data_IF_699529481819
#
_entry.id   IF_699529481819
#
_cell.length_a   1.000
_cell.length_b   1.000
_cell.length_c   1.000
_cell.angle_alpha   90.00
_cell.angle_beta   90.00
_cell.angle_gamma   90.00
#
_symmetry.space_group_name_H-M   'P 1'
#
loop_
_entity.id
_entity.type
_entity.pdbx_description
1 polymer ?
#
# COMPACT_ATOMS: atom_id res chain seq x y z
N UNK A 1 54.54 53.02 42.88
CA UNK A 1 53.60 53.47 41.85
C UNK A 1 54.25 53.28 40.19
N UNK A 2 53.50 52.31 39.64
CA UNK A 2 53.22 52.53 38.19
C UNK A 2 52.73 51.16 37.95
N UNK A 3 52.05 50.76 37.18
CA UNK A 3 50.62 49.86 36.61
C UNK A 3 51.22 49.01 35.81
N UNK A 4 50.84 47.51 36.33
CA UNK A 4 50.98 46.31 35.53
C UNK A 4 50.42 46.45 34.18
N UNK A 5 51.41 45.04 33.50
CA UNK A 5 50.76 45.01 31.63
C UNK A 5 49.14 44.49 31.79
N UNK A 6 48.66 44.38 30.57
CA UNK A 6 47.54 44.54 30.21
C UNK A 6 48.12 42.76 29.49
N UNK A 7 47.17 41.75 29.80
CA UNK A 7 47.36 40.47 29.34
C UNK A 7 46.08 40.73 28.44
N UNK A 8 46.16 40.35 26.87
CA UNK A 8 45.28 40.15 26.12
C UNK A 8 44.38 38.51 26.70
N UNK A 9 43.25 38.47 26.42
CA UNK A 9 42.33 37.28 25.78
C UNK A 9 41.77 37.31 25.08
N UNK A 10 42.32 35.73 24.23
CA UNK A 10 41.75 35.54 23.04
C UNK A 10 40.93 34.53 23.14
N UNK A 11 39.38 35.33 22.85
CA UNK A 11 38.43 34.37 22.59
C UNK A 11 38.29 33.99 21.38
N UNK A 12 38.39 32.26 21.50
CA UNK A 12 38.43 31.31 20.96
C UNK A 12 37.18 31.19 20.53
N UNK A 13 36.57 31.87 19.61
CA UNK A 13 35.82 31.12 18.50
C UNK A 13 35.04 29.83 18.13
N UNK A 14 34.54 29.35 19.36
CA UNK A 14 33.92 27.68 18.65
C UNK A 14 33.11 27.54 17.12
N UNK A 15 33.14 27.54 16.36
CA UNK A 15 32.35 27.52 15.25
C UNK A 15 31.18 26.26 15.19
N UNK A 16 30.50 26.38 15.80
CA UNK A 16 29.63 25.14 16.14
C UNK A 16 28.99 25.13 14.84
N UNK A 17 29.54 23.96 13.85
CA UNK A 17 29.30 23.21 12.81
C UNK A 17 27.89 22.82 12.80
N UNK A 18 26.24 23.01 13.37
CA UNK A 18 25.55 22.66 12.88
C UNK A 18 25.33 21.49 11.59
N UNK A 19 25.96 20.42 11.82
CA UNK A 19 25.16 19.37 11.01
C UNK A 19 23.78 19.29 11.10
N UNK A 20 23.32 20.21 10.54
CA UNK A 20 21.94 19.84 10.26
C UNK A 20 21.64 18.46 9.55
N UNK A 21 21.46 17.45 10.13
CA UNK A 21 20.80 16.42 9.58
C UNK A 21 19.35 16.56 9.44
N UNK A 22 19.53 16.41 8.08
CA UNK A 22 18.56 16.68 7.43
C UNK A 22 17.85 15.42 8.05
N UNK A 23 16.89 15.60 8.76
CA UNK A 23 15.64 14.28 8.88
C UNK A 23 15.19 14.31 8.15
N UNK A 24 15.80 12.55 7.11
CA UNK A 24 15.83 12.08 6.19
C UNK A 24 14.05 11.67 6.82
N UNK A 25 13.26 12.07 6.19
CA UNK A 25 12.00 12.06 6.79
C UNK A 25 11.42 10.42 6.56
N UNK A 26 11.30 9.74 7.09
CA UNK A 26 11.29 8.62 7.22
C UNK A 26 10.04 7.76 6.30
N UNK A 27 10.36 7.00 5.68
CA UNK A 27 9.05 7.27 4.73
C UNK A 27 8.69 5.81 5.17
N UNK A 28 7.52 6.42 6.16
CA UNK A 28 6.82 5.58 6.48
C UNK A 28 5.38 5.80 5.91
N UNK A 29 4.22 4.65 5.00
CA UNK A 29 3.25 4.82 4.86
C UNK A 29 2.51 4.06 6.24
N UNK A 30 1.37 4.48 6.05
CA UNK A 30 0.10 3.92 7.22
C UNK A 30 -1.00 3.27 6.57
N UNK A 31 -1.44 2.54 7.26
CA UNK A 31 -2.80 1.62 6.36
C UNK A 31 -2.77 1.27 4.99
N UNK A 32 -1.44 0.60 4.70
CA UNK A 32 -1.64 0.66 3.14
C UNK A 32 -0.75 -0.75 3.27
N UNK A 33 -1.37 -1.70 2.03
CA UNK A 33 -1.08 -2.81 1.57
C UNK A 33 -0.39 -3.31 0.31
N UNK A 34 0.64 -3.94 -0.02
CA UNK A 34 1.81 -4.06 -1.29
C UNK A 34 0.56 -4.66 -2.08
N UNK A 35 0.43 -4.41 -3.56
CA UNK A 35 -0.08 -5.01 -4.74
C UNK A 35 1.34 -5.14 -5.72
N UNK A 36 1.52 -6.44 -5.50
CA UNK A 36 2.47 -7.28 -6.34
C UNK A 36 2.76 -7.30 -7.67
N UNK A 37 1.99 -6.49 -8.29
CA UNK A 37 1.98 -6.42 -9.51
C UNK A 37 3.15 -6.06 -11.05
N UNK A 38 3.19 -5.90 -12.00
CA UNK A 38 4.55 -5.57 -12.87
C UNK A 38 5.17 -4.32 -12.49
N UNK A 39 4.01 -3.90 -11.47
CA UNK A 39 4.80 -2.12 -11.36
C UNK A 39 4.43 -2.12 -9.99
N UNK A 40 5.21 -2.60 -8.94
CA UNK A 40 4.24 -3.03 -7.63
C UNK A 40 4.10 -1.43 -6.90
N UNK A 41 3.12 -1.27 -6.17
CA UNK A 41 2.69 -0.24 -5.36
C UNK A 41 1.79 -0.56 -3.94
N UNK A 42 2.20 0.66 -3.59
CA UNK A 42 1.35 0.56 -1.71
C UNK A 42 -0.14 1.36 -2.00
N UNK A 43 -1.03 0.58 -1.50
CA UNK A 43 -2.53 1.24 -1.49
C UNK A 43 -3.11 1.35 -0.28
N UNK A 44 -3.51 2.43 0.06
CA UNK A 44 -4.52 2.38 1.39
C UNK A 44 -5.69 1.25 1.54
N UNK A 45 -5.57 0.67 3.13
CA UNK A 45 -6.08 -0.68 3.27
C UNK A 45 -7.83 -0.29 3.14
N UNK A 46 -7.76 1.09 3.58
CA UNK A 46 -9.35 1.71 3.94
C UNK A 46 -9.53 3.01 2.62
N UNK A 47 -10.71 2.98 1.97
CA UNK A 47 -11.03 4.75 2.01
C UNK A 47 -10.92 5.51 3.11
N UNK A 48 -10.56 6.47 2.59
CA UNK A 48 -10.18 7.52 3.28
C UNK A 48 -12.08 7.56 4.25
N UNK A 49 -11.59 8.17 5.66
CA UNK A 49 -12.40 7.45 6.77
C UNK A 49 -12.92 9.18 7.61
N UNK A 50 -14.30 9.08 7.89
CA UNK A 50 -14.62 10.03 8.01
C UNK A 50 -14.35 11.00 10.01
N UNK A 51 -13.48 10.70 10.60
CA UNK A 51 -12.87 11.24 11.34
C UNK A 51 -12.97 12.99 10.94
N UNK A 52 -12.32 12.94 9.36
CA UNK A 52 -13.52 14.74 9.41
C UNK A 52 -14.29 13.97 8.35
N UNK A 53 -15.46 14.73 8.69
CA UNK A 53 -16.53 14.68 8.31
C UNK A 53 -17.24 15.02 6.65
N UNK A 54 -16.20 15.03 6.04
CA UNK A 54 -16.05 15.98 4.71
C UNK A 54 -15.12 14.98 3.93
N UNK A 55 -14.62 13.89 4.47
CA UNK A 55 -14.15 12.94 4.03
C UNK A 55 -14.89 11.97 2.79
N UNK A 56 -16.47 11.83 3.41
CA UNK A 56 -17.49 11.25 2.59
C UNK A 56 -17.65 11.52 1.41
N UNK A 57 -17.54 12.96 0.55
CA UNK A 57 -17.93 13.23 -0.36
C UNK A 57 -16.86 14.57 -0.95
N UNK A 58 -15.81 13.70 -1.54
CA UNK A 58 -14.66 14.59 -2.06
C UNK A 58 -15.39 15.07 -3.61
N UNK A 59 -14.58 16.15 -3.84
CA UNK A 59 -14.58 16.32 -5.56
C UNK A 59 -13.13 15.45 -5.85
N UNK A 60 -12.98 15.48 -7.01
CA UNK A 60 -11.62 14.64 -7.62
C UNK A 60 -10.54 15.86 -6.90
N UNK A 61 -10.72 17.09 -6.73
CA UNK A 61 -9.21 17.90 -6.55
C UNK A 61 -8.86 17.38 -5.36
N UNK A 62 -10.04 17.59 -4.35
CA UNK A 62 -10.05 17.91 -3.20
C UNK A 62 -9.10 16.09 -2.72
N UNK A 63 -9.60 14.98 -3.11
CA UNK A 63 -9.31 13.56 -3.13
C UNK A 63 -7.84 13.73 -3.95
N UNK A 64 -7.17 14.38 -4.93
CA UNK A 64 -6.38 14.69 -5.18
C UNK A 64 -5.06 15.56 -4.14
N UNK A 65 -5.99 16.61 -3.43
CA UNK A 65 -4.98 17.15 -2.65
C UNK A 65 -5.13 16.18 -1.32
N UNK A 66 -5.88 15.53 -1.24
CA UNK A 66 -6.12 14.63 0.10
C UNK A 66 -4.59 13.61 -0.20
N UNK A 67 -4.55 13.28 -1.01
CA UNK A 67 -3.32 11.77 -1.75
C UNK A 67 -2.00 12.68 -1.20
N UNK A 68 -2.12 14.03 -1.90
CA UNK A 68 -0.70 14.50 -2.15
C UNK A 68 -0.59 14.98 -0.64
N UNK A 69 -1.18 15.43 0.24
CA UNK A 69 -1.03 15.59 1.40
C UNK A 69 -0.20 14.53 1.92
N UNK A 70 -0.55 13.12 1.91
CA UNK A 70 -0.03 11.85 2.76
C UNK A 70 1.15 11.52 2.04
N UNK A 71 2.03 12.20 1.29
CA UNK A 71 2.51 11.91 0.47
C UNK A 71 2.60 10.75 -0.80
N UNK A 72 1.32 11.08 -1.06
CA UNK A 72 0.83 9.86 -1.72
C UNK A 72 0.03 10.35 -3.79
N UNK A 73 -0.94 9.83 -4.14
CA UNK A 73 -1.60 9.94 -5.11
C UNK A 73 -2.90 9.26 -5.32
N UNK A 74 -3.57 9.80 -6.77
CA UNK A 74 -4.60 8.73 -6.46
C UNK A 74 -3.78 7.92 -7.82
N UNK A 75 -5.40 6.57 -7.49
CA UNK A 75 -4.83 5.41 -8.12
C UNK A 75 -5.31 5.72 -9.38
N UNK A 76 -4.29 4.96 -10.84
CA UNK A 76 -4.63 4.97 -12.19
C UNK A 76 -5.50 3.83 -12.13
N UNK A 77 -7.01 4.07 -12.80
CA UNK A 77 -8.01 2.68 -12.99
C UNK A 77 -7.33 1.52 -13.02
N UNK A 78 -6.51 1.14 -13.58
CA UNK A 78 -5.52 0.07 -13.59
C UNK A 78 -4.68 -0.07 -12.62
N UNK A 79 -4.61 0.55 -11.87
CA UNK A 79 -3.85 0.17 -10.34
C UNK A 79 -4.95 -0.23 -9.23
N UNK A 80 -6.24 0.37 -9.42
CA UNK A 80 -7.30 0.53 -8.24
C UNK A 80 -8.07 -0.81 -9.00
N UNK A 81 -8.23 -0.92 -10.46
CA UNK A 81 -8.60 -2.62 -10.91
C UNK A 81 -7.47 -3.94 -10.11
N UNK A 82 -6.15 -3.82 -10.16
CA UNK A 82 -5.51 -4.68 -10.09
C UNK A 82 -5.67 -5.03 -8.65
N UNK A 83 -5.86 -4.14 -7.64
CA UNK A 83 -5.87 -4.41 -6.13
C UNK A 83 -7.08 -5.28 -5.92
N UNK A 84 -8.16 -4.66 -6.86
CA UNK A 84 -9.49 -5.25 -6.19
C UNK A 84 -10.26 -6.34 -7.34
N UNK A 85 -9.06 -7.06 -8.10
CA UNK A 85 -8.92 -8.15 -9.04
C UNK A 85 -7.98 -9.13 -8.15
N UNK A 86 -7.14 -8.65 -7.41
CA UNK A 86 -6.32 -9.94 -6.83
C UNK A 86 -5.24 -9.94 -7.62
N UNK A 87 -4.99 -9.11 -9.23
CA UNK A 87 -4.42 -9.30 -10.20
C UNK A 87 -4.99 -10.29 -10.86
N UNK A 88 -6.38 -10.58 -10.94
CA UNK A 88 -6.90 -11.63 -11.95
C UNK A 88 -7.49 -12.45 -11.35
N UNK A 89 -7.42 -13.27 -10.27
CA UNK A 89 -7.32 -14.26 -8.69
C UNK A 89 -8.59 -13.99 -8.78
N UNK A 90 -9.74 -12.37 -8.62
CA UNK A 90 -11.11 -12.90 -8.80
C UNK A 90 -11.74 -12.52 -9.66
N UNK A 91 -13.14 -12.88 -10.21
CA UNK A 91 -13.85 -13.17 -11.48
C UNK A 91 -14.86 -12.24 -11.62
N UNK A 92 -15.46 -12.06 -9.75
CA UNK A 92 -17.17 -11.68 -10.13
C UNK A 92 -16.90 -10.47 -9.26
N UNK A 93 -15.84 -10.28 -7.99
CA UNK A 93 -15.91 -9.40 -6.64
C UNK A 93 -14.58 -9.00 -6.19
N UNK A 94 -14.58 -8.43 -5.43
CA UNK A 94 -12.98 -7.89 -5.23
C UNK A 94 -12.83 -8.74 -3.94
N UNK A 95 -13.64 -9.38 -2.78
CA UNK A 95 -13.66 -10.00 -2.09
C UNK A 95 -12.37 -11.53 -2.10
N UNK A 96 -11.86 -11.60 -1.37
CA UNK A 96 -11.03 -12.74 -1.00
C UNK A 96 -11.90 -13.78 -1.39
N UNK A 97 -11.15 -15.00 -2.22
CA UNK A 97 -12.06 -16.34 -3.19
C UNK A 97 -13.63 -16.01 -3.86
N UNK A 98 -13.07 -15.04 -4.63
CA UNK A 98 -14.64 -14.59 -5.35
C UNK A 98 -16.04 -14.59 -3.88
N UNK A 99 -16.18 -14.58 -2.76
CA UNK A 99 -17.00 -15.09 -1.99
C UNK A 99 -17.72 -14.34 -2.09
N UNK A 100 -18.84 -13.94 -2.29
CA UNK A 100 -20.35 -13.49 -2.15
C UNK A 100 -20.92 -14.67 -1.03
N UNK A 101 -20.97 -14.61 0.11
CA UNK A 101 -22.19 -15.23 1.14
C UNK A 101 -23.71 -14.62 0.56
N UNK A 102 -24.50 -15.55 0.56
CA UNK A 102 -25.86 -14.48 0.57
C UNK A 102 -26.43 -13.76 1.56
N UNK A 103 -25.21 -13.91 3.24
CA UNK A 103 -25.80 -13.16 4.14
C UNK A 103 -24.60 -11.49 3.61
N UNK A 104 -24.09 -11.41 2.63
CA UNK A 104 -22.82 -10.28 2.36
C UNK A 104 -23.63 -9.23 1.44
N UNK A 105 -24.52 -8.70 1.69
CA UNK A 105 -24.72 -7.72 0.79
C UNK A 105 -23.36 -6.19 0.92
N UNK A 106 -22.76 -6.09 -0.35
CA UNK A 106 -21.80 -5.18 -0.27
C UNK A 106 -22.46 -4.39 0.72
N UNK A 107 -21.09 -3.74 1.23
CA UNK A 107 -21.41 -2.43 2.30
C UNK A 107 -22.79 -1.72 2.41
N UNK A 108 -23.54 -2.57 3.32
CA UNK A 108 -24.69 -1.60 3.03
C UNK A 108 -24.85 -0.92 4.79
N UNK A 109 -24.92 0.34 5.04
CA UNK A 109 -25.38 1.46 5.63
C UNK A 109 -25.72 2.34 4.87
N UNK A 110 -26.89 2.80 4.90
CA UNK A 110 -27.89 4.00 3.52
C UNK A 110 -27.25 5.33 4.33
N UNK A 111 -26.58 5.75 6.13
CA UNK A 111 -27.05 6.78 6.65
C UNK A 111 -25.13 7.16 7.28
N UNK A 112 -24.09 6.13 6.89
CA UNK A 112 -22.51 6.20 7.35
C UNK A 112 -21.80 5.60 6.65
N UNK A 113 -20.84 5.89 6.50
CA UNK A 113 -19.72 4.68 5.93
C UNK A 113 -19.56 4.15 6.83
N UNK A 114 -20.23 2.56 6.85
CA UNK A 114 -19.55 2.18 8.38
C UNK A 114 -18.45 1.54 8.42
N UNK A 115 -17.85 2.35 9.62
CA UNK A 115 -16.67 2.03 9.92
C UNK A 115 -16.94 0.84 9.94
N UNK A 116 -15.61 0.05 8.93
CA UNK A 116 -14.80 -1.00 8.71
C UNK A 116 -14.13 -2.37 10.17
N UNK A 117 -14.84 -1.58 11.72
CA UNK A 117 -14.72 -1.89 12.83
C UNK A 117 -15.59 -3.27 13.48
N UNK A 118 -16.08 -3.98 12.39
CA UNK A 118 -16.98 -5.34 12.73
C UNK A 118 -16.18 -6.66 11.89
N UNK A 119 -15.84 -7.36 12.70
CA UNK A 119 -14.51 -8.40 12.61
C UNK A 119 -16.17 -9.40 12.21
N UNK A 120 -17.54 -8.64 12.13
CA UNK A 120 -18.16 -9.53 11.93
C UNK A 120 -18.98 -9.81 10.51
N UNK A 121 -18.10 -9.01 9.34
CA UNK A 121 -18.62 -8.43 8.25
C UNK A 121 -17.67 -8.32 7.33
N UNK A 122 -17.01 -9.87 6.76
CA UNK A 122 -15.75 -9.58 5.69
C UNK A 122 -15.47 -9.10 4.36
N UNK A 123 -15.63 -8.01 4.07
CA UNK A 123 -14.92 -7.05 2.72
C UNK A 123 -13.53 -6.93 2.65
N UNK A 124 -12.97 -7.57 3.43
CA UNK A 124 -11.77 -7.99 2.98
C UNK A 124 -11.50 -8.13 1.54
N UNK A 125 -10.59 -7.77 0.42
CA UNK A 125 -10.71 -8.17 -0.04
C UNK A 125 -8.91 -9.19 -0.69
N UNK A 126 -8.49 -9.21 -1.50
CA UNK A 126 -7.17 -10.51 -1.80
C UNK A 126 -6.01 -9.94 -1.08
N UNK A 127 -5.59 -8.38 -1.16
CA UNK A 127 -4.53 -7.62 -0.79
C UNK A 127 -4.75 -7.43 0.39
N UNK A 128 -5.65 -8.09 1.29
CA UNK A 128 -5.98 -7.09 2.67
C UNK A 128 -6.84 -5.75 2.82
N UNK A 129 -6.97 -5.12 1.48
CA UNK A 129 -7.41 -4.13 1.34
C UNK A 129 -9.17 -4.17 1.70
N UNK A 130 -9.97 -3.34 2.30
CA UNK A 130 -11.70 -3.14 2.40
C UNK A 130 -12.10 -2.66 1.73
N UNK A 131 -13.85 -2.50 1.47
CA UNK A 131 -14.44 -2.12 0.40
C UNK A 131 -13.92 -0.98 -0.77
N UNK A 132 -13.44 -2.52 -1.61
CA UNK A 132 -13.54 -1.86 -2.55
C UNK A 132 -14.96 -1.94 -3.68
N UNK A 133 -15.19 -2.92 -3.06
CA UNK A 133 -16.61 -3.25 -3.61
C UNK A 133 -17.90 -2.67 -2.58
N UNK A 134 -17.97 -1.65 -3.46
CA UNK A 134 -19.55 -1.25 -2.88
C UNK A 134 -19.21 0.22 -1.77
N UNK A 135 -20.17 0.55 -0.66
CA UNK A 135 -19.92 1.20 -0.18
C UNK A 135 -19.79 2.93 -0.45
N UNK A 136 -19.04 3.33 -0.87
CA UNK A 136 -18.80 4.55 -2.18
C UNK A 136 -17.60 4.33 -3.36
N UNK A 137 -17.98 5.33 -3.87
CA UNK A 137 -17.65 5.12 -4.93
C UNK A 137 -16.05 5.84 -5.26
N UNK A 138 -14.74 5.59 -5.52
CA UNK A 138 -13.33 5.91 -5.12
C UNK A 138 -12.89 6.52 -6.47
N UNK A 139 -12.65 8.00 -6.57
CA UNK A 139 -12.07 8.41 -7.48
C UNK A 139 -10.81 7.75 -8.26
N UNK A 140 -10.60 7.78 -9.12
CA UNK A 140 -9.73 7.21 -10.00
C UNK A 140 -9.27 7.87 -11.35
N UNK A 141 -7.93 7.76 -11.97
CA UNK A 141 -7.64 8.29 -13.11
C UNK A 141 -7.83 7.32 -13.78
N UNK A 142 -8.18 7.89 -15.41
CA UNK A 142 -8.30 7.09 -16.50
C UNK A 142 -7.19 7.44 -17.35
N UNK A 143 -6.55 6.58 -18.06
CA UNK A 143 -5.55 6.38 -19.22
C UNK A 143 -5.64 7.36 -19.59
N UNK A 144 -6.39 8.26 -20.24
CA UNK A 144 -6.30 9.94 -20.91
C UNK A 144 -6.24 10.96 -19.73
N UNK A 145 -6.11 10.81 -18.39
CA UNK A 145 -5.67 11.90 -17.66
C UNK A 145 -7.40 12.48 -17.08
N UNK A 146 -8.22 11.89 -18.02
CA UNK A 146 -10.10 12.06 -17.34
C UNK A 146 -9.93 11.74 -15.71
N UNK A 147 -11.02 12.00 -15.08
CA UNK A 147 -11.55 11.19 -13.61
C UNK A 147 -12.51 10.25 -14.10
N UNK A 148 -11.87 8.99 -13.58
CA UNK A 148 -13.07 7.94 -13.10
C UNK A 148 -14.00 7.81 -11.89
N UNK A 149 -14.29 6.76 -11.61
CA UNK A 149 -15.14 6.34 -10.48
C UNK A 149 -15.35 4.67 -10.36
N UNK A 150 -14.81 4.23 -9.11
CA UNK A 150 -14.58 2.74 -9.43
C UNK A 150 -15.13 1.87 -7.61
N UNK A 151 -15.32 0.62 -7.71
CA UNK A 151 -16.22 0.34 -6.63
C UNK A 151 -17.79 0.76 -6.42
N UNK A 152 -18.50 1.59 -6.91
CA UNK A 152 -19.47 1.85 -7.16
C UNK A 152 -19.71 1.94 -5.69
N UNK A 153 -21.50 2.29 -5.00
CA UNK A 153 -22.13 2.66 -4.23
C UNK A 153 -22.86 1.81 -3.61
N UNK A 154 -23.12 2.29 -2.62
CA UNK A 154 -24.02 1.39 -1.07
C UNK A 154 -25.25 0.92 -1.63
N UNK A 155 -26.21 1.79 -2.53
CA UNK A 155 -27.53 1.72 -3.01
C UNK A 155 -27.84 0.51 -4.33
N UNK A 156 -26.54 -0.40 -4.34
CA UNK A 156 -26.66 -1.70 -5.39
C UNK A 156 -26.88 -2.62 -4.74
N UNK A 157 -27.78 -3.13 -5.14
CA UNK A 157 -28.59 -4.43 -4.27
C UNK A 157 -28.50 -5.93 -4.58
N UNK A 158 -27.94 -5.90 -5.88
CA UNK A 158 -27.70 -7.15 -6.71
C UNK A 158 -26.40 -7.37 -6.84
N UNK A 159 -25.73 -8.69 -6.82
CA UNK A 159 -24.53 -9.11 -6.89
C UNK A 159 -24.10 -9.37 -8.72
N UNK A 160 -25.50 -9.05 -8.94
CA UNK A 160 -25.44 -9.66 -10.86
C UNK A 160 -25.12 -8.42 -11.62
N UNK A 161 -25.28 -6.67 -10.80
CA UNK A 161 -24.88 -5.40 -11.33
C UNK A 161 -23.01 -5.39 -10.64
N UNK A 162 -22.96 -5.65 -9.87
CA UNK A 162 -21.19 -6.51 -9.16
C UNK A 162 -20.57 -7.27 -9.50
N UNK A 163 -20.13 -6.57 -11.02
CA UNK A 163 -18.73 -7.32 -11.75
C UNK A 163 -17.63 -6.39 -11.87
N UNK A 164 -16.84 -7.01 -11.82
CA UNK A 164 -15.52 -6.41 -11.47
C UNK A 164 -15.52 -5.39 -13.34
N UNK A 165 -15.54 -6.53 -14.20
CA UNK A 165 -15.57 -5.83 -15.96
C UNK A 165 -16.63 -4.75 -15.69
N UNK A 166 -17.30 -4.19 -14.97
CA UNK A 166 -18.25 -2.67 -15.36
C UNK A 166 -18.06 -1.97 -13.82
N UNK A 167 -17.03 -2.39 -12.79
CA UNK A 167 -16.84 -1.95 -11.39
C UNK A 167 -15.86 -0.34 -11.60
N UNK A 168 -15.77 -0.02 -12.73
CA UNK A 168 -15.43 1.16 -12.78
C UNK A 168 -16.02 1.75 -14.37
N UNK A 169 -15.97 3.36 -14.01
CA UNK A 169 -17.10 3.83 -14.83
C UNK A 169 -16.41 5.31 -15.07
N UNK A 170 -16.86 6.13 -16.07
CA UNK A 170 -17.35 7.57 -16.19
C UNK A 170 -18.54 8.38 -15.89
N UNK A 171 -18.88 9.29 -15.82
CA UNK A 171 -19.67 10.19 -15.64
C UNK A 171 -21.35 10.27 -16.28
N UNK A 172 -20.96 9.21 -17.69
CA UNK A 172 -22.03 8.12 -18.55
C UNK A 172 -22.57 6.78 -17.76
N UNK A 173 -21.48 6.29 -17.05
CA UNK A 173 -21.77 5.15 -16.62
C UNK A 173 -22.82 5.30 -14.68
N UNK A 174 -23.77 3.67 -15.22
CA UNK A 174 -24.37 3.70 -14.50
C UNK A 174 -24.31 3.82 -12.56
N UNK A 175 -23.23 3.33 -12.46
CA UNK A 175 -22.57 3.13 -11.42
C UNK A 175 -21.87 4.89 -10.81
N UNK A 176 -22.45 5.74 -11.62
CA UNK A 176 -21.58 6.84 -11.19
C UNK A 176 -22.19 7.73 -9.93
N UNK A 177 -21.42 8.04 -9.17
CA UNK A 177 -22.14 8.81 -8.10
C UNK A 177 -21.86 10.65 -7.90
N UNK A 178 -22.40 11.00 -7.90
CA UNK A 178 -22.44 12.61 -7.62
C UNK A 178 -22.13 13.40 -6.62
N UNK A 179 -22.67 12.96 -5.46
CA UNK A 179 -22.15 13.09 -4.01
C UNK A 179 -21.81 12.44 -2.96
N UNK A 180 -21.30 11.21 -3.07
CA UNK A 180 -20.92 10.25 -2.36
C UNK A 180 -19.62 9.31 -3.18
N UNK A 181 -18.62 10.47 -2.99
CA UNK A 181 -17.36 9.39 -3.90
C UNK A 181 -15.99 10.22 -2.80
N UNK A 182 -15.20 8.70 -2.58
CA UNK A 182 -14.25 9.33 -1.58
C UNK A 182 -12.83 8.91 -2.28
N UNK A 183 -12.05 8.48 -1.79
CA UNK A 183 -10.82 7.92 -2.36
C UNK A 183 -9.52 7.09 -1.29
N UNK A 184 -9.10 6.23 -2.17
CA UNK A 184 -8.06 5.29 -2.07
C UNK A 184 -6.55 5.97 -2.46
N UNK A 185 -5.71 6.36 -1.79
CA UNK A 185 -4.33 6.95 -1.87
C UNK A 185 -3.82 5.42 -2.68
N UNK A 186 -2.70 5.72 -3.53
CA UNK A 186 -1.70 4.92 -3.57
C UNK A 186 -0.05 5.52 -3.75
N UNK A 187 1.09 4.71 -3.52
CA UNK A 187 2.09 5.23 -3.81
C UNK A 187 2.92 4.14 -4.47
N UNK A 188 3.82 4.66 -5.23
CA UNK A 188 4.91 3.31 -6.03
C UNK A 188 5.71 2.59 -4.77
N UNK A 189 6.17 1.79 -4.81
CA UNK A 189 6.85 0.72 -4.33
C UNK A 189 8.13 1.48 -4.38
N UNK A 190 8.42 1.42 -3.13
CA UNK A 190 9.96 1.53 -3.17
C UNK A 190 10.76 0.68 -1.77
N UNK A 191 11.90 -0.29 -2.42
CA UNK A 191 11.87 -1.62 -1.42
C UNK A 191 12.63 -1.06 0.30
N UNK A 192 12.72 0.70 0.60
CA UNK A 192 13.18 1.26 2.03
C UNK A 192 12.00 1.28 2.62
N UNK A 193 10.95 1.49 1.73
CA UNK A 193 9.15 2.18 2.15
C UNK A 193 8.89 1.09 3.71
N UNK A 194 8.32 1.77 4.43
CA UNK A 194 8.05 1.02 5.76
C UNK A 194 6.63 1.27 6.26
N UNK A 195 6.03 0.24 6.71
CA UNK A 195 4.56 -0.20 6.79
C UNK A 195 3.88 0.04 8.05
N UNK A 196 3.25 0.93 8.75
CA UNK A 196 2.94 0.63 9.90
C UNK A 196 1.32 0.70 9.74
N UNK A 197 1.00 -0.04 10.91
CA UNK A 197 -0.69 -0.83 10.54
C UNK A 197 -0.91 0.02 12.12
N UNK A 198 -2.37 1.34 11.58
CA UNK A 198 -3.06 1.95 12.88
C UNK A 198 -3.65 0.92 13.92
N UNK A 199 -4.27 1.55 14.53
CA UNK A 199 -5.88 0.54 15.68
C UNK A 199 -6.52 0.35 14.75
N UNK A 200 -6.81 0.66 13.91
CA UNK A 200 -7.93 0.66 12.77
C UNK A 200 -7.92 -1.16 12.33
N UNK A 201 -6.72 -1.57 12.04
CA UNK A 201 -6.26 -2.71 11.49
C UNK A 201 -6.25 -3.54 12.60
N UNK A 202 -7.11 -4.27 13.45
CA UNK A 202 -6.94 -5.32 13.88
C UNK A 202 -8.14 -6.64 13.90
N UNK A 203 -7.44 -7.74 15.29
CA UNK A 203 -8.55 -8.49 14.74
C UNK A 203 -8.66 -9.70 13.67
N UNK A 204 -9.42 -9.94 12.67
CA UNK A 204 -9.50 -11.08 11.56
C UNK A 204 -8.16 -10.39 10.49
N UNK A 205 -8.88 -8.96 10.74
CA UNK A 205 -7.94 -8.37 9.16
C UNK A 205 -6.30 -7.85 9.83
N UNK A 206 -5.81 -7.81 10.84
CA UNK A 206 -4.34 -7.82 11.05
C UNK A 206 -3.82 -9.39 10.90
N UNK A 207 -4.62 -10.11 11.38
CA UNK A 207 -4.32 -11.77 11.56
C UNK A 207 -4.22 -12.03 9.68
N UNK A 208 -4.75 -11.60 8.90
CA UNK A 208 -5.23 -11.58 7.90
C UNK A 208 -3.86 -11.17 6.67
N UNK A 209 -3.57 -9.98 7.16
CA UNK A 209 -2.26 -9.11 6.80
C UNK A 209 -1.22 -9.35 7.26
N UNK A 210 -1.21 -10.46 8.41
CA UNK A 210 0.35 -11.02 8.86
C UNK A 210 0.39 -11.94 7.92
N UNK A 211 -0.49 -12.78 7.97
CA UNK A 211 -0.22 -13.77 7.02
C UNK A 211 -0.11 -13.67 5.85
N UNK A 212 -0.62 -13.16 5.17
CA UNK A 212 -0.09 -12.31 3.39
C UNK A 212 1.52 -11.77 3.30
N UNK A 213 2.25 -11.13 5.03
CA UNK A 213 3.69 -10.95 4.72
C UNK A 213 4.28 -12.13 4.91
N UNK A 214 3.93 -13.56 5.74
CA UNK A 214 4.37 -14.73 6.18
C UNK A 214 4.66 -15.15 4.74
N UNK A 215 3.54 -15.41 4.55
CA UNK A 215 3.50 -16.34 2.92
C UNK A 215 4.80 -15.76 1.74
N UNK A 216 4.50 -14.45 1.87
CA UNK A 216 5.62 -13.82 0.88
C UNK A 216 7.10 -13.95 1.13
N UNK A 217 7.49 -14.00 2.55
CA UNK A 217 8.55 -14.16 2.68
C UNK A 217 9.04 -15.56 2.82
N UNK A 218 8.22 -16.39 3.28
CA UNK A 218 8.13 -17.81 2.75
C UNK A 218 8.83 -18.37 1.31
N UNK A 219 7.75 -17.45 0.67
CA UNK A 219 7.80 -17.81 -0.81
C UNK A 219 9.66 -17.29 -1.22
N UNK A 220 9.81 -16.12 -0.84
CA UNK A 220 11.28 -15.78 -1.28
C UNK A 220 12.20 -16.63 -0.88
N UNK A 221 12.37 -17.26 0.44
CA UNK A 221 13.15 -18.03 0.67
C UNK A 221 13.06 -19.39 -0.15
N UNK A 222 11.94 -20.07 -0.48
CA UNK A 222 11.84 -20.83 -1.51
C UNK A 222 12.28 -20.56 -3.15
N UNK A 223 12.46 -19.17 -3.29
CA UNK A 223 12.76 -18.61 -4.49
C UNK A 223 14.52 -18.70 -4.78
N UNK A 224 15.33 -18.60 -3.56
CA UNK A 224 16.84 -18.39 -3.94
C UNK A 224 17.22 -19.82 -4.45
N UNK A 225 17.63 -19.26 -5.62
CA UNK A 225 18.39 -21.01 -6.60
C UNK A 225 19.43 -21.45 -5.62
N UNK A 226 18.97 -22.67 -4.98
CA UNK A 226 19.94 -23.47 -4.96
C UNK A 226 21.55 -23.10 -5.31
N UNK A 227 22.51 -22.61 -4.21
CA UNK A 227 23.70 -22.30 -4.42
C UNK A 227 24.34 -23.71 -4.86
N UNK A 228 24.98 -23.58 -6.09
CA UNK A 228 25.22 -24.58 -6.71
C UNK A 228 26.58 -25.15 -6.00
N UNK A 229 26.09 -26.32 -5.52
CA UNK A 229 27.16 -27.16 -4.26
C UNK A 229 28.11 -27.37 -4.44
N UNK A 230 29.20 -26.86 -4.26
CA UNK A 230 30.40 -26.65 -4.17
C UNK A 230 30.85 -27.80 -3.91
N UNK A 231 30.81 -28.78 -4.88
CA UNK A 231 31.83 -29.86 -4.64
C UNK A 231 33.18 -29.41 -4.97
N UNK A 232 33.86 -29.34 -3.80
CA UNK A 232 35.47 -29.15 -3.74
C UNK A 232 35.96 -30.41 -4.58
N UNK A 233 35.93 -29.41 -5.96
CA UNK A 233 37.30 -30.26 -7.02
C UNK A 233 38.52 -30.44 -6.27
N UNK A 234 38.40 -32.06 -5.74
CA UNK A 234 39.40 -32.34 -5.36
C UNK A 234 41.07 -32.29 -6.56
N UNK A 235 41.85 -30.91 -5.97
CA UNK A 235 42.90 -30.89 -7.02
C UNK A 235 43.62 -32.52 -6.54
N UNK A 236 44.10 -33.15 -8.20
CA UNK A 236 44.66 -33.77 -7.64
C UNK A 236 45.98 -34.14 -7.36
N UNK A 237 46.50 -34.66 -5.90
CA UNK A 237 47.55 -34.35 -5.37
C UNK A 237 48.92 -34.92 -6.38
N UNK A 238 49.42 -33.52 -6.95
CA UNK A 238 50.51 -33.78 -7.65
C UNK A 238 51.86 -35.09 -7.09
N UNK A 239 51.91 -35.98 -7.52
CA UNK A 239 53.01 -37.09 -6.69
C UNK A 239 54.48 -36.28 -6.80
N UNK A 240 55.08 -36.28 -6.13
CA UNK A 240 56.54 -36.03 -6.08
C UNK A 240 57.23 -36.83 -7.01
N UNK A 241 58.22 -36.13 -7.79
CA UNK A 241 58.94 -36.50 -8.96
C UNK A 241 59.83 -36.65 -7.59
N UNK A 242 60.69 -38.56 -7.84
CA UNK A 242 62.05 -38.63 -7.31
C UNK A 242 62.94 -38.51 -8.18
N UNK A 243 63.99 -37.75 -7.76
CA UNK A 243 65.24 -38.56 -8.02
C UNK A 243 65.66 -37.49 -9.71
N UNK A 244 66.92 -36.77 -9.75
CA UNK A 244 68.22 -37.02 -10.59
C UNK A 244 69.18 -36.24 -9.35
N UNK A 245 70.01 -37.72 -8.63
CA UNK A 245 71.29 -37.33 -9.06
C UNK A 245 72.00 -37.81 -10.09
N UNK A 246 73.18 -36.92 -10.47
CA UNK A 246 73.82 -36.52 -11.10
C UNK A 246 74.72 -36.06 -11.50
#
# INVERSE_FOLDING_TARGET
>A
MRLRSLTQWSVATTILVFFQLAYSGQNYLRDVVLVPSDKPFYISIFEATTNDVRVAALTFSEADHYCSRLGMRLPTRDEWFQAASGLGKNKNFTLKEDALTAANRFHYNANSSVGVYDSQRLGIDIFGTVGMSGNRSEWVVNPDGTRGQCGWKYTLRNADDFRLNVICGDKKSTGWADDNVTVRCVADYRPETRVELSQNVKGEHANYLAELVRTAENNQINSQPEQPNQQEEQVPQAKPRLDDEF
#
